data_IF_663709455393
#
_entry.id   IF_663709455393
#
_cell.length_a   1.000
_cell.length_b   1.000
_cell.length_c   1.000
_cell.angle_alpha   90.00
_cell.angle_beta   90.00
_cell.angle_gamma   90.00
#
_symmetry.space_group_name_H-M   'P 1'
#
loop_
_entity.id
_entity.type
_entity.pdbx_description
1 polymer ?
#
# COMPACT_ATOMS: atom_id res chain seq x y z
N UNK A 1 -2.18 16.05 22.31
CA UNK A 1 -2.46 15.09 21.90
C UNK A 1 -1.97 13.96 22.18
N UNK A 2 -1.97 12.85 22.08
CA UNK A 2 -1.30 11.76 22.56
C UNK A 2 -0.89 11.21 21.01
N UNK A 3 0.88 11.23 21.10
CA UNK A 3 1.75 10.78 19.94
C UNK A 3 1.11 9.85 18.96
N UNK A 4 0.87 9.76 18.02
CA UNK A 4 1.09 9.00 16.91
C UNK A 4 2.29 7.94 17.01
N UNK A 5 2.05 6.51 16.99
CA UNK A 5 2.72 5.54 16.66
C UNK A 5 3.12 4.93 15.69
N UNK A 6 4.11 5.26 14.97
CA UNK A 6 4.76 4.55 13.88
C UNK A 6 4.79 3.34 14.03
N UNK A 7 4.29 2.29 13.15
CA UNK A 7 4.74 0.80 12.70
C UNK A 7 5.00 0.41 11.34
N UNK A 8 5.76 0.00 11.57
CA UNK A 8 5.87 -0.85 9.39
C UNK A 8 5.72 -2.07 10.03
N UNK A 9 4.62 -2.73 8.53
CA UNK A 9 4.88 -4.30 8.83
C UNK A 9 4.52 -4.71 7.61
N UNK A 10 5.06 -6.23 7.54
CA UNK A 10 5.04 -7.00 6.43
C UNK A 10 3.84 -7.32 5.84
N UNK A 11 2.64 -6.77 4.99
CA UNK A 11 1.83 -6.89 4.42
C UNK A 11 1.74 -7.65 2.88
N UNK A 12 1.16 -8.98 2.68
CA UNK A 12 0.98 -9.51 1.22
C UNK A 12 -0.03 -9.18 0.41
N UNK A 13 -1.25 -9.16 1.07
CA UNK A 13 -2.65 -8.62 0.50
C UNK A 13 -2.94 -7.43 1.23
N UNK A 14 -2.78 -6.27 0.83
CA UNK A 14 -3.30 -5.31 1.37
C UNK A 14 -4.84 -4.99 1.62
N UNK A 15 -5.77 -5.75 -0.01
CA UNK A 15 -7.00 -5.62 0.50
C UNK A 15 -7.69 -6.46 1.52
N UNK A 16 -7.15 -7.50 1.90
CA UNK A 16 -7.22 -8.21 2.84
C UNK A 16 -6.94 -7.59 4.24
N UNK A 17 -5.98 -6.53 4.64
CA UNK A 17 -5.43 -6.12 5.53
C UNK A 17 -6.47 -5.09 6.00
N UNK A 18 -7.03 -4.15 4.23
CA UNK A 18 -8.02 -3.02 5.09
C UNK A 18 -9.53 -3.39 5.25
N UNK A 19 -9.58 -5.22 4.83
CA UNK A 19 -10.98 -5.74 4.96
C UNK A 19 -10.77 -5.90 6.84
N UNK A 20 -10.03 -5.99 7.20
CA UNK A 20 -9.94 -6.47 8.82
C UNK A 20 -10.17 -5.47 9.58
N UNK A 21 -9.62 -4.33 9.55
CA UNK A 21 -10.52 -2.54 9.90
C UNK A 21 -11.94 -2.73 10.00
N UNK A 22 -12.57 -2.84 8.32
CA UNK A 22 -13.35 -3.33 8.48
C UNK A 22 -14.48 -4.23 8.86
N UNK A 23 -14.23 -5.19 8.97
CA UNK A 23 -15.12 -6.29 9.58
C UNK A 23 -14.89 -6.16 11.03
N UNK A 24 -14.55 -5.54 11.68
CA UNK A 24 -14.52 -5.12 12.80
C UNK A 24 -14.91 -3.56 13.22
N UNK A 25 -15.67 -3.25 12.03
CA UNK A 25 -16.76 -2.03 12.12
C UNK A 25 -16.40 -0.79 12.10
N UNK A 26 -15.05 -0.75 11.68
CA UNK A 26 -14.25 0.71 11.03
C UNK A 26 -14.56 0.90 9.96
N UNK A 27 -14.92 1.96 9.50
CA UNK A 27 -15.28 2.75 8.35
C UNK A 27 -13.37 2.89 7.88
N UNK A 28 -13.24 2.87 6.35
CA UNK A 28 -12.12 2.47 6.22
C UNK A 28 -11.97 3.65 4.85
N UNK A 29 -11.34 4.89 4.78
CA UNK A 29 -11.19 5.85 3.69
C UNK A 29 -10.30 5.38 2.98
N UNK A 30 -10.60 5.22 1.41
CA UNK A 30 -8.96 5.77 0.75
C UNK A 30 -8.69 7.38 0.48
N UNK A 31 -7.43 7.62 0.34
CA UNK A 31 -6.99 8.90 0.58
C UNK A 31 -6.62 9.03 -0.88
N UNK A 32 -5.44 9.91 -0.86
CA UNK A 32 -4.48 10.43 -1.68
C UNK A 32 -4.30 8.85 -2.42
N UNK A 33 -3.89 8.76 -3.72
CA UNK A 33 -3.53 7.83 -4.34
C UNK A 33 -2.59 8.43 -5.84
N UNK A 34 -1.65 8.02 -5.99
CA UNK A 34 -0.61 8.07 -7.40
C UNK A 34 0.08 7.08 -7.77
N UNK A 35 -0.10 6.74 -9.27
CA UNK A 35 0.27 5.83 -10.17
C UNK A 35 1.93 6.49 -10.64
N UNK A 36 3.00 5.49 -10.06
CA UNK A 36 4.38 5.87 -10.49
C UNK A 36 4.95 5.62 -11.84
N UNK A 37 5.98 5.86 -12.12
CA UNK A 37 6.87 6.08 -14.10
C UNK A 37 6.81 4.71 -14.04
N UNK A 38 7.35 3.90 -12.84
CA UNK A 38 7.64 2.01 -13.11
C UNK A 38 6.09 1.35 -12.85
N UNK A 39 4.92 1.76 -13.10
CA UNK A 39 3.60 1.44 -12.76
C UNK A 39 3.69 0.66 -11.19
N UNK A 40 4.37 0.62 -10.65
CA UNK A 40 3.66 0.77 -8.79
C UNK A 40 2.85 2.10 -8.36
N UNK A 41 2.09 1.59 -7.98
CA UNK A 41 1.31 2.51 -6.87
C UNK A 41 1.59 3.03 -5.61
N UNK A 42 1.77 4.16 -4.91
CA UNK A 42 1.68 4.70 -3.27
C UNK A 42 0.46 5.18 -3.03
N UNK A 43 -0.41 4.88 -2.09
CA UNK A 43 -1.53 5.07 -1.69
C UNK A 43 -1.68 4.95 -0.53
N UNK A 44 -2.85 6.20 0.27
CA UNK A 44 -3.57 6.20 1.77
C UNK A 44 -4.58 5.74 2.29
N UNK A 45 -4.59 4.84 3.11
CA UNK A 45 -6.13 4.88 3.88
C UNK A 45 -6.46 5.37 5.62
N UNK A 46 -7.56 6.20 5.78
CA UNK A 46 -7.51 6.38 6.58
C UNK A 46 -8.82 5.83 7.66
N UNK A 47 -8.66 5.01 9.03
CA UNK A 47 -9.19 3.82 8.96
C UNK A 47 -10.18 5.30 10.86
N UNK A 48 -11.77 4.81 10.38
CA UNK A 48 -12.29 5.80 11.64
C UNK A 48 -13.29 5.04 12.21
N UNK A 49 -13.08 4.83 13.48
CA UNK A 49 -14.10 4.50 14.19
C UNK A 49 -15.26 5.99 14.81
N UNK A 50 -16.01 5.92 13.96
CA UNK A 50 -17.22 7.10 14.28
C UNK A 50 -16.53 8.16 13.09
N UNK A 51 -16.25 9.93 13.59
CA UNK A 51 -15.25 10.74 13.21
C UNK A 51 -13.89 10.78 13.69
N UNK A 52 -13.79 9.64 14.25
CA UNK A 52 -12.65 9.83 14.97
C UNK A 52 -11.57 8.96 14.21
N UNK A 53 -10.61 9.47 13.53
CA UNK A 53 -9.18 8.91 13.01
C UNK A 53 -8.65 8.06 13.89
N UNK A 54 -8.33 6.61 13.67
CA UNK A 54 -7.68 5.53 14.77
C UNK A 54 -6.33 5.09 14.31
N UNK A 55 -6.33 5.12 12.59
CA UNK A 55 -5.08 4.80 12.18
C UNK A 55 -5.42 5.80 10.70
N UNK A 56 -3.74 6.04 10.14
CA UNK A 56 -3.39 5.97 8.67
C UNK A 56 -2.42 4.99 8.30
N UNK A 57 -2.50 4.99 7.18
CA UNK A 57 -2.24 3.82 6.41
C UNK A 57 -1.33 3.94 5.36
N UNK A 58 -0.49 3.84 4.74
CA UNK A 58 0.48 4.03 3.60
C UNK A 58 1.09 3.12 3.17
N UNK A 59 1.05 2.40 1.70
CA UNK A 59 1.50 1.64 1.13
C UNK A 59 2.11 2.07 -0.25
N UNK A 60 3.32 1.52 -0.29
CA UNK A 60 3.58 1.32 -1.87
C UNK A 60 3.24 -0.35 -2.65
N UNK A 61 2.89 -0.36 -3.30
CA UNK A 61 2.34 -1.65 -4.04
C UNK A 61 2.08 -1.41 -5.37
N UNK A 62 1.94 -3.03 -5.90
CA UNK A 62 1.74 -3.48 -6.91
C UNK A 62 -0.01 -3.58 -7.35
N UNK A 63 0.02 -3.72 -8.77
CA UNK A 63 -1.62 -3.94 -8.32
C UNK A 63 -2.25 -4.93 -9.47
N UNK A 64 -3.06 -5.49 -9.80
CA UNK A 64 -3.56 -6.37 -10.97
C UNK A 64 -3.05 -5.59 -12.36
N UNK A 65 -3.76 -4.35 -12.53
CA UNK A 65 -2.92 -3.63 -13.45
C UNK A 65 -1.53 -3.34 -13.83
N UNK A 66 -1.00 -3.46 -13.32
CA UNK A 66 0.49 -4.11 -13.21
C UNK A 66 0.96 -5.69 -13.87
N UNK A 67 0.32 -6.10 -13.28
CA UNK A 67 0.63 -7.24 -13.90
C UNK A 67 0.04 -8.00 -15.42
N UNK A 68 -1.01 -6.89 -15.70
CA UNK A 68 -1.60 -7.18 -16.80
C UNK A 68 -0.35 -6.46 -17.88
N UNK A 69 0.38 -5.59 -17.50
CA UNK A 69 0.90 -4.44 -18.15
C UNK A 69 2.30 -5.37 -18.77
N UNK A 70 2.99 -6.00 -17.42
CA UNK A 70 4.42 -6.32 -17.45
C UNK A 70 4.24 -7.47 -18.35
N UNK A 71 3.16 -7.78 -19.12
CA UNK A 71 3.17 -9.01 -19.90
C UNK A 71 3.00 -8.65 -21.25
N UNK A 72 2.97 -7.44 -21.44
CA UNK A 72 2.96 -6.82 -22.56
C UNK A 72 4.39 -6.63 -23.69
N UNK A 73 4.35 -6.64 -24.56
CA UNK A 73 5.85 -6.35 -25.21
C UNK A 73 6.12 -4.90 -24.76
N UNK A 74 7.31 -4.06 -25.22
CA UNK A 74 7.15 -2.82 -24.60
C UNK A 74 7.25 -1.63 -25.66
N UNK A 75 6.77 -2.49 -27.11
CA UNK A 75 6.06 -1.53 -27.96
C UNK A 75 4.45 -1.91 -28.37
N UNK A 76 3.96 -2.14 -27.61
CA UNK A 76 2.95 -2.54 -27.16
C UNK A 76 1.90 -1.24 -27.57
N UNK A 77 0.75 -1.41 -28.52
CA UNK A 77 0.19 -0.34 -29.22
C UNK A 77 -1.06 0.48 -28.10
N UNK A 78 -1.14 1.33 -27.94
CA UNK A 78 -2.06 1.66 -26.87
C UNK A 78 -3.35 1.09 -26.66
N UNK A 79 -4.35 -0.01 -27.97
CA UNK A 79 -5.31 -0.59 -27.52
C UNK A 79 -4.97 -1.89 -27.03
N UNK A 80 -4.33 -2.03 -27.04
CA UNK A 80 -3.30 -3.39 -26.70
C UNK A 80 -3.31 -3.21 -24.59
N UNK A 81 -2.67 -1.93 -24.61
CA UNK A 81 -2.72 -1.49 -22.85
C UNK A 81 -3.97 -1.20 -22.78
N UNK A 82 -4.84 0.10 -23.00
CA UNK A 82 -6.25 -0.38 -22.57
C UNK A 82 -7.20 -1.56 -22.41
N UNK A 83 -7.20 -2.72 -23.24
CA UNK A 83 -7.61 -4.33 -23.32
C UNK A 83 -7.20 -4.95 -21.98
N UNK A 84 -5.51 -4.38 -21.94
CA UNK A 84 -5.46 -5.12 -20.53
C UNK A 84 -5.69 -4.52 -19.73
N UNK A 85 -5.34 -3.40 -19.52
CA UNK A 85 -6.13 -2.45 -17.75
C UNK A 85 -7.95 -2.73 -17.98
N UNK A 86 -8.52 -3.28 -18.97
CA UNK A 86 -9.80 -3.58 -18.60
C UNK A 86 -10.19 -4.65 -18.61
N UNK A 87 -8.78 -6.35 -18.82
CA UNK A 87 -8.95 -7.36 -18.01
C UNK A 87 -8.91 -7.18 -16.61
N UNK A 88 -7.67 -6.64 -16.17
CA UNK A 88 -7.28 -6.50 -14.33
C UNK A 88 -8.43 -6.16 -14.09
N UNK A 89 -9.62 -5.29 -14.25
CA UNK A 89 -10.82 -5.00 -14.01
C UNK A 89 -11.78 -6.66 -13.49
N UNK A 90 -11.87 -6.75 -14.78
CA UNK A 90 -12.61 -8.11 -15.03
C UNK A 90 -11.91 -9.19 -14.46
N UNK A 91 -11.33 -9.70 -13.47
CA UNK A 91 -10.95 -10.28 -13.72
C UNK A 91 -10.63 -10.41 -11.85
N UNK A 92 -11.17 -8.98 -10.98
CA UNK A 92 -10.76 -8.51 -9.39
C UNK A 92 -9.43 -8.14 -8.84
N UNK A 93 -9.55 -6.76 -8.78
CA UNK A 93 -8.32 -6.04 -7.87
C UNK A 93 -7.93 -6.94 -6.98
N UNK A 94 -6.82 -6.79 -6.75
CA UNK A 94 -5.87 -6.94 -5.69
C UNK A 94 -4.42 -6.34 -5.73
N UNK A 95 -4.47 -6.17 -4.83
CA UNK A 95 -3.23 -4.87 -3.91
C UNK A 95 -1.78 -5.68 -3.42
N UNK A 96 -0.78 -5.58 -3.87
CA UNK A 96 0.15 -6.51 -2.92
C UNK A 96 1.18 -5.18 -2.50
N UNK A 97 1.58 -4.80 -1.43
CA UNK A 97 2.70 -3.95 -0.98
C UNK A 97 3.97 -4.51 -1.53
N UNK A 98 4.66 -3.73 -1.78
CA UNK A 98 6.04 -3.89 -2.48
C UNK A 98 7.24 -3.30 -1.43
N UNK A 99 6.79 -2.51 -0.42
CA UNK A 99 7.64 -2.48 0.74
C UNK A 99 6.97 -2.55 1.86
N UNK A 100 7.31 -2.90 3.46
CA UNK A 100 6.50 -2.48 4.52
C UNK A 100 5.19 -1.56 4.77
N UNK A 101 4.53 -1.81 4.63
CA UNK A 101 3.26 -0.89 4.97
C UNK A 101 3.65 0.21 6.54
N UNK A 102 3.61 0.96 6.25
CA UNK A 102 3.60 2.23 6.68
C UNK A 102 2.16 2.63 7.79
N UNK A 103 2.41 2.41 9.22
CA UNK A 103 1.25 2.51 9.73
C UNK A 103 1.20 3.89 10.91
N UNK A 104 0.32 4.27 10.89
CA UNK A 104 0.65 5.78 11.73
C UNK A 104 -0.73 5.65 12.86
N UNK A 105 -0.79 5.10 14.57
CA UNK A 105 -1.71 4.34 14.97
C UNK A 105 -1.78 5.51 16.36
N UNK A 106 -2.67 6.08 16.42
CA UNK A 106 -3.62 7.10 17.00
C UNK A 106 -4.28 6.90 18.68
N UNK A 107 -4.80 5.01 18.56
CA UNK A 107 -4.78 4.83 19.77
C UNK A 107 -4.76 3.60 19.74
N UNK A 108 -4.37 2.99 20.90
CA UNK A 108 -4.09 1.72 21.36
C UNK A 108 -4.94 0.51 21.09
N UNK A 109 -6.03 0.64 20.29
CA UNK A 109 -6.83 -0.56 20.03
C UNK A 109 -6.66 -0.50 19.06
N UNK A 110 -6.03 -0.10 18.08
CA UNK A 110 -5.72 0.32 16.84
C UNK A 110 -4.19 -1.35 16.66
N UNK A 111 -3.53 -1.12 17.39
CA UNK A 111 -2.77 -1.83 17.77
C UNK A 111 -2.69 -3.02 18.42
N UNK A 112 -3.88 -3.56 18.69
CA UNK A 112 -3.99 -5.03 19.75
C UNK A 112 -4.70 -5.64 18.75
N UNK A 113 -5.89 -4.57 17.75
CA UNK A 113 -6.31 -5.46 16.36
C UNK A 113 -5.04 -6.34 15.73
N UNK A 114 -3.66 -5.51 15.61
CA UNK A 114 -2.61 -5.92 14.58
C UNK A 114 -2.02 -6.84 15.22
N UNK A 115 -1.93 -7.14 16.53
CA UNK A 115 -1.11 -8.17 17.05
C UNK A 115 -1.55 -9.22 16.12
N UNK A 116 -0.26 -9.88 15.81
CA UNK A 116 -0.42 -11.27 15.34
C UNK A 116 -1.28 -11.64 14.12
N UNK A 117 -1.06 -10.31 13.31
CA UNK A 117 -1.78 -10.34 11.86
C UNK A 117 -0.50 -10.70 10.86
N UNK A 118 -0.63 -11.59 10.12
CA UNK A 118 -0.27 -12.43 9.38
C UNK A 118 -1.22 -12.89 8.06
N UNK A 119 -0.37 -12.65 6.60
CA UNK A 119 -0.62 -12.88 5.54
C UNK A 119 -0.21 -13.35 4.62
N UNK A 120 -0.91 -13.90 3.09
CA UNK A 120 -0.22 -14.94 2.22
C UNK A 120 -0.86 -14.08 0.98
N UNK A 121 0.06 -14.16 0.03
CA UNK A 121 -0.58 -13.62 -1.35
C UNK A 121 -1.93 -13.39 -1.41
N UNK A 122 -2.90 -13.14 -2.66
CA UNK A 122 -4.13 -12.80 -2.89
C UNK A 122 -3.80 -14.40 -4.15
N UNK A 123 -2.95 -14.15 -4.77
CA UNK A 123 -3.02 -15.37 -5.83
C UNK A 123 -1.23 -15.73 -5.84
N UNK A 124 -1.21 -16.92 -7.15
CA UNK A 124 -0.04 -16.83 -7.62
C UNK A 124 0.56 -15.45 -8.46
N UNK A 125 -0.71 -14.88 -9.65
CA UNK A 125 -0.11 -14.11 -10.21
C UNK A 125 0.22 -12.43 -9.58
N UNK A 126 -0.32 -12.50 -7.96
CA UNK A 126 -0.07 -11.14 -7.34
C UNK A 126 1.29 -12.07 -6.37
N UNK A 127 1.70 -13.09 -6.37
CA UNK A 127 3.33 -13.18 -5.87
C UNK A 127 4.24 -12.89 -7.10
N UNK A 128 3.81 -13.64 -8.02
CA UNK A 128 4.27 -12.89 -9.65
C UNK A 128 4.92 -11.23 -9.91
N UNK A 129 3.37 -10.45 -9.91
CA UNK A 129 4.09 -9.60 -9.91
C UNK A 129 4.60 -8.70 -8.97
N UNK A 130 4.95 -8.99 -7.71
CA UNK A 130 5.65 -8.66 -6.41
C UNK A 130 6.81 -8.79 -6.87
N UNK A 131 7.11 -10.16 -7.27
CA UNK A 131 8.51 -10.82 -7.52
C UNK A 131 9.51 -10.05 -8.56
N UNK A 132 8.54 -9.61 -9.84
CA UNK A 132 8.94 -8.96 -11.19
C UNK A 132 9.85 -7.42 -10.67
N UNK A 133 8.24 -6.69 -9.27
CA UNK A 133 8.64 -5.44 -9.44
C UNK A 133 9.87 -5.31 -8.44
N UNK A 134 10.34 -5.96 -7.37
CA UNK A 134 11.32 -6.09 -6.70
C UNK A 134 13.00 -6.79 -7.26
N UNK A 135 12.43 -7.40 -8.30
CA UNK A 135 13.30 -8.23 -9.39
C UNK A 135 14.13 -6.79 -10.30
N UNK A 136 13.14 -5.69 -10.67
CA UNK A 136 13.47 -4.62 -11.80
C UNK A 136 13.20 -3.07 -11.65
N UNK A 137 12.74 -3.33 -10.26
CA UNK A 137 13.00 -1.79 -9.76
C UNK A 137 13.21 -1.06 -8.77
N UNK A 138 12.42 -2.32 -7.37
CA UNK A 138 12.75 -2.54 -6.29
C UNK A 138 12.94 -1.01 -5.59
N UNK A 139 12.18 0.12 -6.04
CA UNK A 139 11.91 1.57 -5.50
C UNK A 139 11.55 1.20 -3.81
N UNK A 140 12.62 2.14 -3.01
CA UNK A 140 12.39 2.21 -1.81
C UNK A 140 11.93 3.45 -1.23
N UNK A 141 10.14 3.72 -1.58
CA UNK A 141 9.87 5.37 -1.72
C UNK A 141 9.17 5.72 -0.43
N UNK A 142 8.63 4.70 0.26
CA UNK A 142 8.28 4.61 1.61
C UNK A 142 9.56 4.85 2.69
N UNK A 143 10.07 3.88 2.71
CA UNK A 143 11.56 4.09 3.32
C UNK A 143 11.92 5.74 2.96
N UNK A 144 12.42 6.09 1.97
CA UNK A 144 12.95 7.02 1.53
C UNK A 144 12.35 8.32 2.16
N UNK A 145 10.83 8.26 1.92
CA UNK A 145 9.93 9.41 2.68
C UNK A 145 10.25 9.37 4.05
N UNK A 146 10.02 8.35 4.70
CA UNK A 146 10.58 8.18 6.21
C UNK A 146 11.70 8.79 6.83
N UNK A 147 12.79 8.51 5.97
CA UNK A 147 14.40 8.99 6.39
C UNK A 147 14.36 10.61 5.97
N UNK A 148 13.97 10.69 5.00
CA UNK A 148 13.69 12.58 5.05
C UNK A 148 13.09 12.78 5.76
N UNK A 149 11.52 12.45 6.61
CA UNK A 149 10.94 13.27 7.47
C UNK A 149 11.89 13.13 8.79
N UNK A 150 12.57 11.90 8.74
CA UNK A 150 13.17 11.68 10.30
C UNK A 150 14.69 13.34 10.06
N UNK A 151 15.30 13.25 8.90
CA UNK A 151 16.40 14.15 8.77
C UNK A 151 16.04 15.35 9.04
N UNK A 152 14.79 15.78 8.07
CA UNK A 152 14.24 17.30 8.27
C UNK A 152 13.53 17.80 9.78
N UNK A 153 13.16 16.40 10.26
CA UNK A 153 12.51 17.02 11.86
C UNK A 153 13.43 17.49 12.84
N UNK A 154 14.90 16.26 12.94
CA UNK A 154 16.15 16.87 13.44
C UNK A 154 16.79 18.12 13.40
N UNK A 155 16.32 19.06 12.40
CA UNK A 155 17.06 20.44 12.03
C UNK A 155 15.90 21.32 12.70
N UNK A 156 14.66 21.47 13.18
CA UNK A 156 13.79 22.12 14.02
C UNK A 156 14.29 22.57 15.29
N UNK A 157 14.99 21.83 15.97
CA UNK A 157 15.83 22.91 17.30
C UNK A 157 16.59 23.57 17.43
N UNK A 158 17.09 24.31 16.58
CA UNK A 158 18.11 25.11 16.47
C UNK A 158 17.45 26.57 15.64
N UNK A 159 16.61 27.22 16.02
CA UNK A 159 16.57 28.86 16.38
C UNK A 159 16.39 29.45 18.18
#
# INVERSE_FOLDING_TARGET
MDMARALLMVIRDLNRFLNLFRKRGFKVEEGTHAVLTDGSEVGSWRVLQGDKSIAEILSHYVDSHYYELIKLPDDAEDRKIIEALIRAEAHGLWRVPVEPVLLLLFEESAEELLRGYSDEYPSEEAREAARHYLEHHGARVLKNFVNDLLTHSGHQDRI
#
